data_IF_517032024475
#
_entry.id   IF_517032024475
#
_cell.length_a   1.000
_cell.length_b   1.000
_cell.length_c   1.000
_cell.angle_alpha   90.00
_cell.angle_beta   90.00
_cell.angle_gamma   90.00
#
_symmetry.space_group_name_H-M   'P 1'
#
loop_
_entity.id
_entity.type
_entity.pdbx_description
1 polymer ?
#
# COMPACT_ATOMS: atom_id res chain seq x y z
N UNK A 1 -2.85 -15.73 19.75
CA UNK A 1 -2.80 -16.32 18.88
C UNK A 1 -4.30 -16.84 17.94
N UNK A 2 -5.23 -17.16 19.21
CA UNK A 2 -6.40 -17.69 18.85
C UNK A 2 -7.70 -16.74 17.70
N UNK A 3 -7.46 -15.46 18.58
CA UNK A 3 -8.69 -14.54 18.08
C UNK A 3 -8.08 -14.05 16.67
N UNK A 4 -6.90 -14.25 16.34
CA UNK A 4 -6.17 -13.52 14.64
C UNK A 4 -6.81 -14.54 13.67
N UNK A 5 -6.77 -15.77 14.40
CA UNK A 5 -7.21 -17.26 13.26
C UNK A 5 -8.70 -16.98 13.06
N UNK A 6 -9.57 -16.89 14.14
CA UNK A 6 -10.74 -16.57 14.06
C UNK A 6 -11.36 -15.64 13.23
N UNK A 7 -10.90 -14.21 13.69
CA UNK A 7 -11.30 -12.98 12.59
C UNK A 7 -10.58 -13.01 10.89
N UNK A 8 -9.35 -14.50 10.72
CA UNK A 8 -9.11 -14.44 9.88
C UNK A 8 -10.33 -15.37 9.13
N UNK A 9 -10.78 -16.51 9.80
CA UNK A 9 -11.83 -17.08 9.26
C UNK A 9 -13.04 -16.59 8.97
N UNK A 10 -13.52 -15.62 10.19
CA UNK A 10 -14.46 -14.70 9.87
C UNK A 10 -14.83 -14.00 8.44
N UNK A 11 -13.02 -13.19 8.29
CA UNK A 11 -13.21 -12.56 6.86
C UNK A 11 -12.93 -13.19 5.93
N UNK A 12 -12.66 -14.65 5.58
CA UNK A 12 -12.48 -15.69 4.58
C UNK A 12 -13.81 -16.04 4.11
N UNK A 13 -14.86 -16.16 5.24
CA UNK A 13 -16.43 -17.02 4.97
C UNK A 13 -17.25 -15.47 4.17
N UNK A 14 -16.90 -14.22 4.99
CA UNK A 14 -17.82 -13.24 4.61
C UNK A 14 -17.32 -12.95 3.33
N UNK A 15 -15.74 -13.07 2.58
CA UNK A 15 -15.33 -13.34 1.26
C UNK A 15 -15.85 -13.91 0.87
N UNK A 16 -16.18 -14.86 0.66
CA UNK A 16 -16.57 -16.57 -0.16
C UNK A 16 -18.26 -16.10 -0.16
N UNK A 17 -18.94 -15.73 0.68
CA UNK A 17 -20.80 -15.21 0.48
C UNK A 17 -20.82 -13.89 0.15
N UNK A 18 -19.83 -12.96 -0.87
CA UNK A 18 -20.22 -11.73 -1.18
C UNK A 18 -20.88 -11.96 -2.32
N UNK A 19 -22.25 -11.29 -3.04
CA UNK A 19 -23.32 -11.43 -3.23
C UNK A 19 -22.73 -11.59 -4.91
N UNK A 20 -21.88 -10.69 -5.27
CA UNK A 20 -21.14 -10.52 -6.52
C UNK A 20 -20.40 -11.89 -7.21
N UNK A 21 -19.85 -12.74 -6.02
CA UNK A 21 -19.25 -14.06 -6.57
C UNK A 21 -19.71 -14.71 -6.19
N UNK A 22 -21.26 -15.21 -5.40
CA UNK A 22 -21.97 -16.21 -5.14
C UNK A 22 -22.85 -16.61 -6.45
N UNK A 23 -23.25 -15.37 -6.89
CA UNK A 23 -24.45 -15.85 -8.16
C UNK A 23 -23.99 -15.07 -9.55
N UNK A 24 -22.57 -15.01 -9.54
CA UNK A 24 -21.98 -14.84 -11.15
C UNK A 24 -20.71 -15.33 -11.52
N UNK A 25 -21.02 -16.46 -11.97
CA UNK A 25 -19.66 -17.65 -12.31
C UNK A 25 -18.84 -16.83 -13.53
N UNK A 26 -19.54 -15.80 -14.18
CA UNK A 26 -18.62 -15.35 -15.45
C UNK A 26 -18.33 -13.83 -14.76
N UNK A 27 -18.57 -13.10 -13.55
CA UNK A 27 -17.95 -12.07 -13.39
C UNK A 27 -16.82 -12.05 -12.59
N UNK A 28 -16.83 -14.21 -11.60
CA UNK A 28 -15.46 -14.49 -11.31
C UNK A 28 -14.37 -14.48 -12.45
N UNK A 29 -15.22 -15.05 -13.56
CA UNK A 29 -13.65 -15.79 -14.66
C UNK A 29 -13.62 -14.39 -15.20
N UNK A 30 -14.26 -12.99 -15.15
CA UNK A 30 -14.20 -11.96 -15.85
C UNK A 30 -12.73 -11.25 -14.93
N UNK A 31 -12.98 -11.05 -13.53
CA UNK A 31 -12.24 -11.04 -12.33
C UNK A 31 -10.54 -11.83 -12.42
N UNK A 32 -10.70 -12.81 -12.62
CA UNK A 32 -9.00 -13.65 -13.11
C UNK A 32 -8.58 -13.06 -14.48
N UNK A 33 -9.35 -13.18 -15.55
CA UNK A 33 -8.98 -12.87 -16.57
C UNK A 33 -7.96 -11.11 -17.07
N UNK A 34 -8.78 -10.74 -16.17
CA UNK A 34 -8.72 -8.36 -15.78
C UNK A 34 -6.74 -9.07 -15.04
N UNK A 35 -6.92 -9.73 -14.10
CA UNK A 35 -5.95 -9.67 -13.21
C UNK A 35 -5.01 -10.29 -14.07
N UNK A 36 -4.90 -11.53 -14.87
CA UNK A 36 -4.12 -11.95 -15.29
C UNK A 36 -3.21 -10.93 -16.65
N UNK A 37 -4.44 -10.24 -17.09
CA UNK A 37 -4.07 -9.41 -18.57
C UNK A 37 -3.59 -8.18 -17.46
N UNK A 38 -3.88 -7.38 -16.58
CA UNK A 38 -3.12 -6.69 -15.84
C UNK A 38 -1.73 -7.06 -15.47
N UNK A 39 -1.62 -8.36 -14.72
CA UNK A 39 0.07 -8.87 -14.23
C UNK A 39 0.66 -8.67 -15.55
N UNK A 40 0.15 -9.36 -16.94
CA UNK A 40 1.06 -9.45 -18.45
C UNK A 40 1.33 -8.15 -18.48
N UNK A 41 1.03 -6.90 -18.82
CA UNK A 41 1.28 -5.83 -18.65
C UNK A 41 1.62 -5.19 -18.13
N UNK A 42 1.68 -5.56 -16.63
CA UNK A 42 3.06 -5.01 -15.80
C UNK A 42 4.44 -5.93 -16.16
N UNK A 43 4.43 -6.87 -16.43
CA UNK A 43 5.78 -7.62 -17.22
C UNK A 43 6.04 -6.97 -18.09
N UNK A 44 5.43 -7.09 -19.03
CA UNK A 44 5.17 -6.11 -20.32
C UNK A 44 6.23 -4.55 -20.59
N UNK A 45 5.93 -4.38 -18.74
CA UNK A 45 6.38 -2.83 -18.69
C UNK A 45 7.79 -2.64 -17.73
N UNK A 46 7.73 -3.75 -16.74
CA UNK A 46 9.37 -4.09 -16.48
C UNK A 46 10.37 -4.23 -17.28
N UNK A 47 9.80 -5.30 -18.29
CA UNK A 47 10.52 -5.85 -19.58
C UNK A 47 11.05 -4.47 -20.67
N UNK A 48 10.15 -3.14 -21.05
CA UNK A 48 10.57 -2.37 -21.59
C UNK A 48 11.16 -1.41 -20.80
N UNK A 49 10.99 -0.80 -19.73
CA UNK A 49 11.99 0.11 -18.76
C UNK A 49 13.60 -0.65 -18.57
N UNK A 50 13.51 -1.96 -18.71
CA UNK A 50 14.90 -2.45 -18.51
C UNK A 50 15.54 -2.49 -19.99
N UNK A 51 15.41 -2.11 -21.05
CA UNK A 51 16.14 -2.13 -22.17
C UNK A 51 15.24 -0.60 -22.85
N UNK A 52 14.56 0.25 -22.33
CA UNK A 52 14.32 1.25 -22.95
C UNK A 52 15.02 2.49 -22.20
N UNK A 53 15.46 1.72 -20.80
CA UNK A 53 16.15 2.95 -19.96
C UNK A 53 17.57 2.95 -20.83
N UNK A 54 18.12 1.90 -21.28
CA UNK A 54 19.38 1.39 -21.21
C UNK A 54 20.17 2.25 -23.09
N UNK A 55 18.47 2.40 -23.68
CA UNK A 55 18.83 3.47 -25.06
C UNK A 55 18.69 4.96 -24.68
N UNK A 56 17.52 5.51 -23.34
CA UNK A 56 17.28 6.36 -23.31
C UNK A 56 18.39 7.52 -22.67
N UNK A 57 18.81 6.75 -21.50
CA UNK A 57 20.00 7.33 -20.71
C UNK A 57 21.45 6.75 -20.32
N UNK A 58 21.98 7.10 -21.93
CA UNK A 58 23.20 5.81 -21.83
C UNK A 58 24.65 5.93 -20.59
N UNK A 59 24.25 7.37 -19.77
CA UNK A 59 25.22 7.67 -18.97
C UNK A 59 25.02 6.73 -17.48
N UNK A 60 23.79 6.33 -17.81
CA UNK A 60 23.38 6.12 -16.02
C UNK A 60 22.65 4.66 -16.59
N UNK A 61 23.24 3.69 -15.64
CA UNK A 61 22.40 2.21 -15.48
C UNK A 61 20.90 2.54 -15.18
N UNK A 62 19.83 1.63 -15.52
CA UNK A 62 19.03 1.57 -16.07
C UNK A 62 18.03 1.64 -14.58
N UNK A 63 18.61 0.74 -13.97
CA UNK A 63 18.48 0.73 -12.33
C UNK A 63 18.55 2.20 -11.41
N UNK A 64 19.38 3.25 -12.37
CA UNK A 64 19.33 4.12 -11.09
C UNK A 64 17.82 5.26 -11.60
N UNK A 65 17.50 5.29 -12.98
CA UNK A 65 16.89 5.70 -13.63
C UNK A 65 15.53 5.43 -13.00
N UNK A 66 15.35 3.86 -12.70
CA UNK A 66 14.14 3.41 -12.10
C UNK A 66 13.60 3.95 -10.86
N UNK A 67 15.04 3.82 -9.90
CA UNK A 67 14.85 4.48 -8.59
C UNK A 67 14.71 5.83 -8.31
N UNK A 68 15.49 6.99 -9.26
CA UNK A 68 15.38 8.03 -9.08
C UNK A 68 13.83 8.63 -9.54
N UNK A 69 13.69 8.20 -10.84
CA UNK A 69 12.17 8.85 -10.84
C UNK A 69 11.13 8.01 -11.26
N UNK A 70 11.50 6.95 -11.79
CA UNK A 70 9.82 6.06 -11.96
C UNK A 70 8.77 5.58 -10.67
N UNK A 71 10.51 4.99 -9.63
CA UNK A 71 9.90 4.34 -8.27
C UNK A 71 8.50 5.70 -7.58
N UNK A 72 8.25 6.45 -7.87
CA UNK A 72 7.98 8.16 -7.43
C UNK A 72 6.66 7.88 -7.81
N UNK A 73 6.71 7.90 -9.24
CA UNK A 73 5.35 7.27 -10.01
C UNK A 73 4.60 6.61 -10.17
N UNK A 74 5.19 5.26 -9.80
CA UNK A 74 4.76 4.01 -9.34
C UNK A 74 3.64 4.40 -7.91
N UNK A 75 4.91 4.57 -6.87
CA UNK A 75 4.29 4.88 -5.51
C UNK A 75 2.90 5.63 -5.79
N UNK A 76 2.82 7.24 -6.27
CA UNK A 76 1.98 7.46 -6.39
C UNK A 76 0.45 6.90 -7.41
N UNK A 77 0.74 6.07 -8.13
CA UNK A 77 -0.10 5.48 -9.04
C UNK A 77 -0.59 4.50 -7.70
N UNK A 78 0.32 3.58 -7.41
CA UNK A 78 -0.48 2.83 -6.34
C UNK A 78 -0.96 3.41 -5.36
N UNK A 79 -0.64 4.48 -5.11
CA UNK A 79 -1.67 4.99 -3.98
C UNK A 79 -2.78 5.86 -4.54
N UNK A 80 -2.90 6.00 -5.80
CA UNK A 80 -4.36 5.96 -6.49
C UNK A 80 -5.13 4.86 -6.90
N UNK A 81 -4.90 3.87 -7.10
CA UNK A 81 -5.27 2.43 -7.16
C UNK A 81 -6.03 2.11 -6.37
N UNK A 82 -5.20 2.39 -5.41
CA UNK A 82 -5.70 1.60 -3.61
C UNK A 82 -7.07 2.61 -3.27
N UNK A 83 -7.30 3.44 -3.68
CA UNK A 83 -8.52 4.45 -3.97
C UNK A 83 -10.01 4.06 -3.61
N UNK A 84 -9.95 3.67 -5.28
CA UNK A 84 -11.39 2.72 -5.07
C UNK A 84 -10.95 1.02 -4.98
N UNK A 85 -10.19 0.31 -4.86
CA UNK A 85 -10.00 -1.19 -4.44
C UNK A 85 -9.37 -1.86 -3.16
N UNK A 86 -8.93 -0.84 -2.39
CA UNK A 86 -8.62 -0.49 -1.26
C UNK A 86 -9.80 -0.32 -0.29
N UNK A 87 -10.64 -0.94 0.78
CA UNK A 87 -11.37 -0.64 1.87
C UNK A 87 -10.03 -0.30 3.16
N UNK A 88 -10.87 0.93 3.86
CA UNK A 88 -9.82 1.08 5.20
C UNK A 88 -10.04 0.30 6.29
N UNK A 89 -9.27 -0.09 7.29
CA UNK A 89 -9.55 -0.64 8.42
C UNK A 89 -10.78 -0.37 8.88
N UNK A 90 -11.36 1.35 8.62
CA UNK A 90 -12.15 2.11 9.77
C UNK A 90 -14.14 1.52 9.20
N UNK A 91 -13.81 1.65 7.77
CA UNK A 91 -15.05 1.06 6.63
C UNK A 91 -15.01 -0.43 7.08
N UNK A 92 -14.03 -1.28 7.97
CA UNK A 92 -14.13 -2.85 7.36
C UNK A 92 -14.96 -3.05 9.30
N UNK A 93 -14.12 -2.17 10.13
CA UNK A 93 -14.03 -2.95 11.83
C UNK A 93 -15.87 -2.78 12.15
N UNK A 94 -16.57 -2.53 11.38
CA UNK A 94 -17.91 -2.44 11.95
C UNK A 94 -18.40 -3.90 11.93
N UNK A 95 -18.58 -4.62 11.68
CA UNK A 95 -19.04 -6.20 11.66
C UNK A 95 -18.22 -6.88 13.05
N UNK A 96 -16.99 -5.87 13.45
CA UNK A 96 -16.22 -6.62 14.70
C UNK A 96 -16.59 -6.03 15.80
N UNK A 97 -17.41 -5.06 15.66
CA UNK A 97 -17.33 -3.93 16.86
C UNK A 97 -18.38 -4.57 17.82
N UNK A 98 -19.30 -5.95 17.53
CA UNK A 98 -20.24 -6.23 18.03
C UNK A 98 -19.64 -7.43 18.80
N UNK A 99 -18.28 -8.24 18.76
CA UNK A 99 -17.46 -8.59 18.94
C UNK A 99 -16.72 -8.48 20.22
N UNK A 100 -16.76 -9.80 21.39
CA UNK A 100 -16.35 -9.43 22.52
C UNK A 100 -15.40 -9.48 22.93
N UNK A 101 -14.14 -8.68 21.75
CA UNK A 101 -12.98 -8.43 21.41
C UNK A 101 -12.00 -7.34 21.98
N UNK A 102 -11.56 -7.20 22.37
CA UNK A 102 -10.65 -5.85 22.71
C UNK A 102 -10.94 -4.78 21.56
N UNK A 103 -11.38 -3.71 21.10
CA UNK A 103 -11.20 -2.54 19.93
C UNK A 103 -9.77 -2.61 19.01
N UNK A 104 -8.75 -2.13 19.98
CA UNK A 104 -7.82 -2.51 19.89
C UNK A 104 -7.27 -3.65 18.97
N UNK A 105 -7.18 -5.05 19.41
CA UNK A 105 -6.96 -5.92 18.36
C UNK A 105 -7.69 -6.40 16.98
N UNK A 106 -8.83 -5.61 17.22
CA UNK A 106 -9.18 -5.57 16.08
C UNK A 106 -8.61 -4.60 14.88
N UNK A 107 -8.26 -3.02 15.55
CA UNK A 107 -7.64 -2.78 14.30
C UNK A 107 -6.07 -3.20 14.11
N UNK A 108 -5.54 -4.01 14.77
CA UNK A 108 -3.85 -4.98 14.68
C UNK A 108 -4.29 -5.92 13.96
N UNK A 109 -5.29 -6.27 14.11
CA UNK A 109 -5.68 -7.54 12.86
C UNK A 109 -5.97 -6.25 11.47
N UNK A 110 -6.90 -5.77 11.21
CA UNK A 110 -7.25 -5.48 10.07
C UNK A 110 -5.61 -4.23 9.70
N UNK A 111 -5.22 -4.05 10.12
CA UNK A 111 -3.69 -3.56 9.74
C UNK A 111 -2.73 -4.48 9.32
N UNK A 112 -2.92 -5.25 10.30
CA UNK A 112 -1.75 -6.29 9.49
C UNK A 112 -2.44 -6.77 8.26
N UNK A 113 -3.01 -7.35 8.17
CA UNK A 113 -4.57 -8.00 7.47
C UNK A 113 -4.06 -6.91 5.86
N UNK A 114 -4.06 -5.52 5.86
CA UNK A 114 -4.00 -4.72 4.85
C UNK A 114 -2.18 -4.63 4.34
N UNK A 115 -1.29 -5.05 5.44
CA UNK A 115 0.01 -4.97 4.91
C UNK A 115 0.23 -6.35 4.20
N UNK A 116 -0.54 -7.26 4.54
CA UNK A 116 -0.53 -8.62 4.09
C UNK A 116 -1.52 -9.01 2.74
N UNK A 117 -1.65 -7.63 2.57
CA UNK A 117 -2.50 -7.79 1.05
C UNK A 117 -1.92 -8.23 -0.46
N UNK A 118 -2.43 -8.90 -1.20
CA UNK A 118 -2.17 -9.21 -2.28
C UNK A 118 -1.37 -8.48 -3.12
N UNK A 119 -2.38 -7.27 -2.73
CA UNK A 119 -2.33 -5.81 -3.46
C UNK A 119 -1.16 -5.62 -3.39
N UNK A 120 -0.37 -5.90 -2.37
CA UNK A 120 0.62 -4.89 -2.31
C UNK A 120 1.88 -6.23 -2.98
N UNK A 121 1.59 -7.46 -3.37
CA UNK A 121 2.64 -7.97 -4.10
C UNK A 121 2.19 -7.68 -6.09
N UNK A 122 1.45 -7.18 -6.09
CA UNK A 122 0.75 -6.96 -7.51
C UNK A 122 2.11 -6.32 -8.65
N UNK A 123 2.60 -5.40 -7.50
CA UNK A 123 3.98 -4.47 -8.16
C UNK A 123 5.40 -5.56 -8.68
N UNK A 124 5.35 -6.56 -8.23
CA UNK A 124 6.51 -8.00 -8.05
C UNK A 124 6.65 -8.55 -9.96
N UNK A 125 5.25 -8.14 -10.22
CA UNK A 125 4.93 -8.58 -11.72
C UNK A 125 5.82 -7.29 -12.61
N UNK A 126 5.85 -6.27 -12.20
CA UNK A 126 7.10 -5.33 -13.01
C UNK A 126 8.32 -5.30 -12.10
N UNK A 127 8.33 -5.72 -11.05
CA UNK A 127 9.97 -5.47 -10.47
C UNK A 127 10.89 -6.62 -10.74
N UNK A 128 10.26 -7.46 -10.91
CA UNK A 128 10.77 -8.90 -10.86
C UNK A 128 11.42 -8.81 -12.30
N UNK A 129 10.62 -8.50 -13.56
CA UNK A 129 11.62 -8.79 -15.00
C UNK A 129 12.19 -8.08 -14.86
N UNK A 130 11.94 -6.70 -14.36
CA UNK A 130 13.00 -5.79 -14.37
C UNK A 130 14.40 -6.26 -14.58
N UNK A 131 14.26 -6.56 -12.77
CA UNK A 131 15.21 -6.79 -11.93
C UNK A 131 16.50 -7.62 -12.13
N UNK A 132 15.74 -8.69 -12.86
CA UNK A 132 16.17 -9.91 -13.17
C UNK A 132 17.16 -9.29 -14.59
N UNK A 133 16.63 -8.19 -15.49
CA UNK A 133 17.42 -8.08 -16.57
C UNK A 133 18.70 -6.86 -16.28
N UNK A 134 18.43 -6.01 -15.54
CA UNK A 134 19.34 -5.31 -15.18
C UNK A 134 19.94 -5.06 -13.88
N UNK A 135 20.08 -6.07 -12.58
CA UNK A 135 20.63 -6.23 -11.82
C UNK A 135 21.72 -7.27 -11.57
N UNK A 136 20.84 -8.28 -12.35
CA UNK A 136 21.56 -9.56 -12.38
C UNK A 136 22.92 -9.02 -13.13
N UNK A 137 23.25 -8.41 -14.32
CA UNK A 137 24.48 -8.66 -14.58
C UNK A 137 25.82 -7.93 -13.89
N UNK A 138 25.35 -6.73 -12.88
CA UNK A 138 26.33 -6.52 -11.47
C UNK A 138 26.41 -6.62 -10.53
N UNK A 139 24.84 -7.59 -9.72
CA UNK A 139 25.04 -7.88 -8.65
C UNK A 139 24.65 -9.19 -8.25
N UNK A 140 24.92 -9.87 -9.64
CA UNK A 140 24.00 -11.64 -9.46
C UNK A 140 22.53 -11.74 -8.73
N UNK A 141 22.50 -13.06 -8.58
CA UNK A 141 21.13 -12.86 -7.96
C UNK A 141 20.69 -12.61 -6.74
N UNK A 142 21.89 -12.66 -5.53
CA UNK A 142 21.78 -12.04 -4.55
C UNK A 142 21.33 -10.69 -4.39
N UNK A 143 21.77 -9.57 -5.50
CA UNK A 143 20.93 -7.92 -5.50
C UNK A 143 20.31 -7.79 -6.26
N UNK A 144 19.48 -8.86 -6.79
CA UNK A 144 17.89 -9.03 -6.88
C UNK A 144 17.31 -9.45 -6.27
N UNK A 145 17.59 -10.25 -5.03
CA UNK A 145 16.72 -10.18 -4.02
C UNK A 145 16.69 -9.58 -3.05
N UNK A 146 17.45 -8.70 -2.73
CA UNK A 146 17.59 -7.78 -1.69
C UNK A 146 16.69 -6.41 -2.42
N UNK A 147 16.77 -6.15 -3.34
CA UNK A 147 16.21 -5.19 -4.54
C UNK A 147 14.78 -5.09 -4.08
N UNK A 148 14.36 -6.64 -4.37
CA UNK A 148 12.68 -6.64 -4.36
C UNK A 148 12.37 -7.05 -2.55
N UNK A 149 12.87 -7.26 -1.75
CA UNK A 149 12.60 -7.43 -0.56
C UNK A 149 12.84 -5.49 -0.30
N UNK A 150 13.96 -4.95 -0.63
CA UNK A 150 13.84 -3.53 -0.66
C UNK A 150 12.31 -2.56 -0.74
N UNK A 151 11.83 -3.26 -2.39
CA UNK A 151 10.52 -2.59 -2.85
C UNK A 151 9.42 -2.74 -2.27
N UNK A 152 9.31 -4.30 -1.99
CA UNK A 152 8.37 -4.56 -1.51
C UNK A 152 7.87 -3.80 0.30
N UNK A 153 9.32 -3.54 1.25
CA UNK A 153 9.22 -2.84 1.91
C UNK A 153 8.51 -1.29 1.74
N UNK A 154 9.00 -0.77 0.20
CA UNK A 154 8.54 0.52 0.37
C UNK A 154 7.04 0.58 -0.28
N UNK A 155 6.72 0.03 -0.81
CA UNK A 155 5.02 -0.74 -1.04
C UNK A 155 4.35 -0.82 0.37
N UNK A 156 4.91 -1.55 1.46
CA UNK A 156 3.96 -1.47 2.42
C UNK A 156 4.20 -0.21 2.60
N UNK A 157 5.25 0.43 3.06
CA UNK A 157 5.38 1.94 3.47
C UNK A 157 4.01 2.84 3.03
N UNK A 158 3.82 2.75 1.26
CA UNK A 158 3.32 3.34 0.87
C UNK A 158 1.42 3.08 1.20
N UNK A 159 1.55 1.87 1.29
CA UNK A 159 0.16 1.15 1.49
C UNK A 159 -0.30 1.52 3.14
N UNK A 160 0.84 2.33 4.07
CA UNK A 160 0.32 2.84 5.65
C UNK A 160 0.47 4.72 5.03
N UNK A 161 0.98 4.71 4.60
CA UNK A 161 0.87 6.10 4.41
C UNK A 161 -0.46 6.54 3.48
N UNK A 162 -0.82 5.39 2.23
CA UNK A 162 -2.48 5.49 1.68
C UNK A 162 -3.65 5.24 3.06
N UNK A 163 -3.54 4.60 4.15
CA UNK A 163 -4.19 4.45 4.96
C UNK A 163 -4.53 5.02 5.44
N UNK A 164 -2.91 5.98 6.23
CA UNK A 164 -3.35 7.97 6.88
C UNK A 164 -4.12 8.64 5.79
N UNK A 165 -3.52 8.73 5.16
CA UNK A 165 -4.05 9.73 4.41
C UNK A 165 -5.82 9.54 4.08
N UNK A 166 -6.31 8.37 3.63
CA UNK A 166 -7.58 8.03 3.43
C UNK A 166 -8.38 8.12 4.62
N UNK A 167 -7.88 7.69 6.18
CA UNK A 167 -8.41 7.73 6.61
C UNK A 167 -9.02 9.17 7.87
N UNK A 168 -7.40 9.87 7.28
CA UNK A 168 -7.60 11.57 7.63
C UNK A 168 -8.83 12.08 6.43
N UNK A 169 -8.96 11.90 5.27
CA UNK A 169 -9.85 12.51 4.45
C UNK A 169 -11.29 12.11 4.31
N UNK A 170 -11.49 10.87 5.01
CA UNK A 170 -12.83 10.15 5.95
C UNK A 170 -13.32 11.41 6.53
N UNK A 171 -12.41 12.32 7.47
CA UNK A 171 -12.93 13.12 8.91
C UNK A 171 -12.77 14.40 8.01
N UNK A 172 -12.00 14.90 7.48
CA UNK A 172 -11.91 16.06 6.62
C UNK A 172 -11.61 15.91 5.25
N UNK A 173 -12.24 16.70 3.75
CA UNK A 173 -11.96 16.83 2.41
C UNK A 173 -10.61 17.21 2.64
N UNK A 174 -10.71 18.53 3.25
CA UNK A 174 -9.11 18.81 2.78
C UNK A 174 -7.90 18.62 3.15
N UNK A 175 -7.62 17.25 3.78
CA UNK A 175 -7.04 16.26 4.04
C UNK A 175 -6.30 15.69 2.41
N UNK A 176 -7.33 15.61 1.30
CA UNK A 176 -6.79 15.55 -0.01
C UNK A 176 -5.36 16.50 -0.38
N UNK A 177 -5.51 17.29 -0.04
CA UNK A 177 -4.36 17.98 -0.25
C UNK A 177 -2.66 17.50 0.28
N UNK A 178 -2.96 17.01 1.71
CA UNK A 178 -1.98 16.00 1.92
C UNK A 178 -1.12 15.30 1.04
N UNK A 179 -1.83 14.22 0.30
CA UNK A 179 -1.37 13.38 -0.51
C UNK A 179 -0.74 14.08 -2.14
N UNK A 180 -1.43 14.96 -2.59
CA UNK A 180 -0.82 15.90 -3.66
C UNK A 180 0.08 16.34 -3.27
N UNK A 181 0.42 17.04 -2.16
CA UNK A 181 1.46 18.46 -2.17
C UNK A 181 2.77 17.20 -1.70
N UNK A 182 2.49 16.10 -0.81
CA UNK A 182 3.16 14.95 -0.70
C UNK A 182 4.00 14.55 -2.33
N UNK A 183 3.23 14.11 -2.91
CA UNK A 183 3.62 13.34 -4.08
C UNK A 183 4.05 14.37 -5.55
N UNK A 184 2.88 15.61 -5.59
CA UNK A 184 3.33 16.76 -6.34
C UNK A 184 4.40 17.38 -5.73
N UNK A 185 4.91 17.40 -4.34
CA UNK A 185 6.01 17.93 -4.12
C UNK A 185 7.60 17.59 -4.52
N UNK A 186 7.55 15.81 -4.49
CA UNK A 186 8.48 15.31 -4.78
C UNK A 186 8.55 14.90 -6.16
N UNK A 187 7.35 14.68 -6.54
CA UNK A 187 7.74 14.99 -8.48
C UNK A 187 8.43 16.37 -8.86
N UNK A 188 8.14 17.79 -8.34
CA UNK A 188 8.39 19.25 -8.50
C UNK A 188 10.02 19.23 -8.21
N UNK A 189 10.30 18.72 -7.45
CA UNK A 189 11.23 18.63 -6.82
C UNK A 189 12.59 17.49 -7.40
N UNK A 190 12.04 16.77 -7.91
CA UNK A 190 12.73 15.26 -8.78
C UNK A 190 13.30 16.38 -10.71
N UNK A 191 11.69 17.63 -10.95
CA UNK A 191 12.48 17.49 -12.65
C UNK A 191 12.64 19.14 -12.18
N UNK A 192 12.80 19.80 -11.26
CA UNK A 192 12.79 21.08 -11.30
C UNK A 192 14.18 21.74 -11.30
N UNK A 193 15.12 21.13 -10.57
CA UNK A 193 16.86 21.24 -10.38
C UNK A 193 17.32 20.13 -11.03
N UNK A 194 18.30 20.30 -12.14
CA UNK A 194 18.84 19.30 -13.33
C UNK A 194 19.45 18.54 -11.77
N UNK A 195 20.23 17.64 -11.53
CA UNK A 195 20.58 17.40 -10.13
C UNK A 195 20.26 17.68 -8.69
N UNK A 196 18.91 17.21 -8.58
CA UNK A 196 18.26 17.67 -7.04
C UNK A 196 18.92 16.66 -6.24
N UNK A 197 18.98 16.73 -4.78
CA UNK A 197 19.33 15.96 -3.80
C UNK A 197 18.98 15.02 -3.37
N UNK A 198 17.24 15.11 -4.35
CA UNK A 198 16.36 14.46 -3.89
C UNK A 198 16.01 13.21 -4.87
N UNK A 199 17.12 13.26 -6.23
CA UNK A 199 17.27 12.68 -7.17
C UNK A 199 18.20 11.63 -6.35
N UNK A 200 19.19 11.62 -6.17
CA UNK A 200 20.34 11.64 -5.65
C UNK A 200 19.87 10.53 -4.33
N UNK A 201 19.12 11.26 -3.37
CA UNK A 201 18.67 10.10 -2.18
C UNK A 201 17.91 9.04 -2.88
N UNK A 202 16.88 9.16 -3.61
CA UNK A 202 16.35 7.83 -4.27
C UNK A 202 17.03 7.16 -5.14
N UNK A 203 18.04 7.64 -6.01
CA UNK A 203 18.85 6.74 -6.30
C UNK A 203 20.07 6.08 -5.30
N UNK A 204 20.13 6.48 -4.44
CA UNK A 204 20.85 6.30 -3.21
C UNK A 204 20.37 4.79 -2.28
N UNK A 205 19.39 4.99 -2.24
CA UNK A 205 17.92 4.17 -2.20
C UNK A 205 17.88 3.39 -2.68
N UNK A 206 17.60 3.00 -3.50
CA UNK A 206 17.75 2.10 -4.49
C UNK A 206 19.09 1.04 -4.82
N UNK A 207 20.24 1.85 -4.61
CA UNK A 207 21.48 1.21 -4.58
C UNK A 207 21.81 0.63 -3.47
N UNK A 208 21.32 1.36 -2.17
CA UNK A 208 21.40 0.38 -0.66
C UNK A 208 20.92 -0.82 -0.64
N UNK A 209 19.32 -1.12 -1.48
CA UNK A 209 18.87 -2.04 -1.35
C UNK A 209 19.60 -3.12 -2.15
N UNK A 210 20.01 -2.73 -3.25
CA UNK A 210 20.35 -3.81 -4.25
C UNK A 210 22.09 -4.16 -4.13
N UNK A 211 22.94 -3.79 -2.78
CA UNK A 211 23.99 -4.07 -2.23
C UNK A 211 23.72 -4.50 -0.75
N UNK A 212 22.17 -4.26 -0.06
CA UNK A 212 21.98 -5.12 0.60
C UNK A 212 22.12 -4.50 2.17
N UNK A 213 22.62 -2.98 1.86
CA UNK A 213 22.97 -2.28 3.24
C UNK A 213 21.83 -2.28 4.08
N UNK A 214 22.18 -2.93 5.06
CA UNK A 214 20.89 -2.79 6.55
C UNK A 214 20.53 -1.52 6.66
N UNK A 215 21.47 -0.40 6.66
CA UNK A 215 20.79 0.82 7.12
C UNK A 215 19.50 1.24 6.42
N UNK A 216 19.69 1.31 4.99
CA UNK A 216 17.86 1.41 4.81
C UNK A 216 17.46 0.48 4.75
N UNK A 217 17.44 -0.69 4.82
CA UNK A 217 16.08 -1.79 5.55
C UNK A 217 15.64 -1.10 6.87
N UNK A 218 16.71 -1.07 7.51
CA UNK A 218 16.43 -0.54 8.73
C UNK A 218 15.48 1.06 9.07
N UNK A 219 16.18 2.12 8.33
CA UNK A 219 15.21 3.27 8.01
C UNK A 219 13.89 2.64 7.23
N UNK A 220 13.54 1.90 6.33
CA UNK A 220 12.06 2.09 5.88
C UNK A 220 11.20 0.70 6.83
N UNK A 221 11.97 -0.03 7.50
CA UNK A 221 11.40 -0.30 8.53
C UNK A 221 10.63 0.58 9.83
N UNK A 222 12.10 1.43 9.58
CA UNK A 222 11.19 2.66 11.16
C UNK A 222 10.15 3.17 10.60
N UNK A 223 9.92 3.77 9.32
CA UNK A 223 8.98 4.44 8.49
C UNK A 223 7.47 3.65 8.36
N UNK A 224 8.07 2.31 7.95
CA UNK A 224 6.52 1.60 8.43
C UNK A 224 5.63 1.07 9.28
N UNK A 225 7.02 1.41 10.77
CA UNK A 225 6.62 1.12 12.15
C UNK A 225 5.90 2.28 12.70
N UNK A 226 6.37 3.50 12.21
CA UNK A 226 5.86 5.01 12.73
C UNK A 226 4.85 4.99 12.26
N UNK A 227 4.54 4.55 10.79
CA UNK A 227 3.30 4.65 10.00
C UNK A 227 2.02 3.85 10.32
N UNK A 228 2.05 3.02 11.00
CA UNK A 228 1.61 1.74 11.46
C UNK A 228 1.11 2.26 12.78
N UNK A 229 1.77 2.88 13.93
CA UNK A 229 1.74 3.37 15.24
C UNK A 229 0.73 4.41 14.97
N UNK A 230 1.42 5.39 14.14
CA UNK A 230 -0.09 6.58 13.64
C UNK A 230 -1.23 6.06 13.43
N UNK A 231 -1.18 5.26 12.16
CA UNK A 231 -2.54 4.69 12.56
C UNK A 231 -3.04 4.07 12.89
N UNK A 232 -2.63 3.01 14.40
CA UNK A 232 -3.21 2.01 14.97
C UNK A 232 -3.87 3.34 15.98
N UNK A 233 -3.54 4.70 16.56
CA UNK A 233 -3.70 5.55 17.50
C UNK A 233 -4.91 6.57 16.64
N UNK A 234 -4.73 6.82 15.65
CA UNK A 234 -5.82 7.73 14.97
C UNK A 234 -6.90 6.74 14.28
N UNK A 235 -7.07 5.64 14.45
CA UNK A 235 -8.61 4.40 14.23
C UNK A 235 -9.05 4.50 15.15
N UNK A 236 -8.09 4.26 16.63
CA UNK A 236 -8.61 3.97 17.78
C UNK A 236 -9.46 5.22 18.47
N UNK A 237 -8.77 6.12 18.41
CA UNK A 237 -9.94 7.85 18.20
C UNK A 237 -10.86 7.83 17.78
N UNK A 238 -10.78 7.45 16.33
CA UNK A 238 -12.06 7.63 15.39
C UNK A 238 -13.08 6.63 15.72
N UNK A 239 -12.98 5.15 16.12
CA UNK A 239 -13.68 4.11 16.46
C UNK A 239 -14.60 4.44 17.60
N UNK A 240 -13.96 5.36 18.65
CA UNK A 240 -14.91 5.83 19.94
C UNK A 240 -15.31 6.85 19.49
N UNK A 241 -15.07 7.53 18.96
CA UNK A 241 -15.86 8.63 18.63
C UNK A 241 -17.28 8.11 17.92
N UNK A 242 -17.14 7.46 16.71
CA UNK A 242 -18.21 6.95 16.09
C UNK A 242 -19.04 5.94 17.32
N UNK A 243 -18.69 5.36 17.88
CA UNK A 243 -19.45 4.58 18.82
C UNK A 243 -20.10 5.27 20.24
N UNK A 244 -19.72 6.81 20.41
CA UNK A 244 -20.03 7.81 21.18
C UNK A 244 -21.33 8.25 20.30
N UNK A 245 -21.19 8.61 19.09
CA UNK A 245 -22.50 8.76 18.52
C UNK A 245 -23.65 8.20 18.33
N UNK A 246 -23.27 6.64 18.24
CA UNK A 246 -24.20 5.74 17.78
C UNK A 246 -25.36 5.43 19.17
N UNK A 247 -23.86 5.16 20.59
CA UNK A 247 -25.04 5.40 21.54
C UNK A 247 -26.27 6.78 22.29
N UNK A 248 -25.64 7.55 22.05
CA UNK A 248 -26.53 9.11 21.38
C UNK A 248 -27.77 9.23 21.02
N UNK A 249 -27.14 8.90 19.64
CA UNK A 249 -28.73 8.08 18.83
C UNK A 249 -29.50 7.18 19.12
N UNK A 250 -29.44 6.21 19.71
CA UNK A 250 -29.96 5.02 20.66
C UNK A 250 -31.03 5.14 21.53
N UNK A 251 -30.50 6.11 22.64
CA UNK A 251 -30.64 6.60 23.73
C UNK A 251 -32.13 7.92 22.90
N UNK A 252 -31.43 8.65 22.23
CA UNK A 252 -33.34 9.50 21.56
C UNK A 252 -34.14 8.75 21.10
N UNK A 253 -33.79 7.78 20.60
CA UNK A 253 -35.10 7.07 19.65
C UNK A 253 -35.36 6.26 21.25
N UNK A 254 -35.19 5.47 22.24
CA UNK A 254 -36.25 5.19 23.35
C UNK A 254 -36.97 6.50 24.35
N UNK A 255 -36.34 7.48 24.03
CA UNK A 255 -37.00 8.84 24.66
C UNK A 255 -37.91 8.98 23.78
N UNK A 256 -38.04 8.98 22.70
CA UNK A 256 -39.26 9.48 21.91
C UNK A 256 -40.23 8.34 22.03
N UNK A 257 -40.21 6.87 22.33
CA UNK A 257 -40.99 6.08 22.22
C UNK A 257 -42.03 6.04 23.52
N UNK A 258 -41.32 6.89 24.56
CA UNK A 258 -41.64 7.26 26.33
C UNK A 258 -43.20 8.66 26.54
N UNK A 259 -42.93 9.11 25.55
CA UNK A 259 -44.08 10.01 25.19
C UNK A 259 -44.64 9.93 24.35
#
# INVERSE_FOLDING_TARGET
>A
MMIFNELRKHGRLAAKRHPMYEKNKVAKILGYVMGAFWAGYLIFFGTTFAFGFSDMVPNREPYHVMNAVVLIFILALDFLLRVPLQKTPTQEVKPYLLLPVKRIRVIDFLLIRSGLSLFNLFWLFMFVPFSFITITKYFGILGVITYLIGILLLILANNYWYLLCRTLINERIWWVLLPIVFYGGIACLLFIPEDSPLFYFFMDLGDGYIQGNILYFLGTILVIVTLWLVNRKLMSGLIYAELAKVDAVSYTHLRAHET
#
